data_IF_261419282117
#
_entry.id   IF_261419282117
#
_cell.length_a   1.000
_cell.length_b   1.000
_cell.length_c   1.000
_cell.angle_alpha   90.00
_cell.angle_beta   90.00
_cell.angle_gamma   90.00
#
_symmetry.space_group_name_H-M   'P 1'
#
loop_
_entity.id
_entity.type
_entity.pdbx_description
1 polymer ?
#
# COMPACT_ATOMS: atom_id res chain seq x y z
N UNK A 1 -0.78 -0.79 -10.86
CA UNK A 1 0.71 -1.14 -10.21
C UNK A 1 0.90 -0.68 -8.94
N UNK A 2 1.46 -1.25 -7.81
CA UNK A 2 1.62 -0.76 -6.43
C UNK A 2 2.90 0.30 -6.77
N UNK A 3 2.91 1.52 -6.66
CA UNK A 3 3.45 2.66 -7.00
C UNK A 3 3.29 2.80 -5.18
N UNK A 4 4.64 4.05 -5.14
CA UNK A 4 4.53 4.81 -3.68
C UNK A 4 3.61 5.66 -3.71
N UNK A 5 2.84 6.60 -4.65
CA UNK A 5 1.92 7.46 -4.40
C UNK A 5 0.63 6.71 -3.56
N UNK A 6 0.66 5.03 -4.39
CA UNK A 6 -0.58 4.34 -4.18
C UNK A 6 -0.51 4.13 -2.96
N UNK A 7 0.84 3.79 -2.30
CA UNK A 7 1.07 3.31 -1.14
C UNK A 7 0.65 4.49 0.43
N UNK A 8 1.25 5.64 0.03
CA UNK A 8 1.02 6.76 0.63
C UNK A 8 -0.39 6.83 0.53
N UNK A 9 -1.19 6.94 -0.30
CA UNK A 9 -2.84 7.41 -0.59
C UNK A 9 -3.17 6.32 0.62
N UNK A 10 -2.80 4.70 0.31
CA UNK A 10 -3.74 3.54 0.71
C UNK A 10 -3.62 3.76 2.72
N UNK A 11 -2.14 4.34 3.02
CA UNK A 11 -1.85 4.46 4.24
C UNK A 11 -2.68 5.97 5.30
N UNK A 12 -3.14 6.86 4.03
CA UNK A 12 -4.16 7.92 4.69
C UNK A 12 -4.88 7.53 4.55
N UNK A 13 -5.95 6.39 3.73
CA UNK A 13 -7.24 6.44 3.66
C UNK A 13 -7.41 4.97 5.12
N UNK A 14 -6.72 4.31 5.53
CA UNK A 14 -6.60 3.17 6.20
C UNK A 14 -6.86 4.16 7.69
N UNK A 15 -6.08 5.03 7.92
CA UNK A 15 -5.67 6.31 9.60
C UNK A 15 -7.05 6.80 9.31
N UNK A 16 -7.48 6.97 7.83
CA UNK A 16 -8.93 7.87 8.13
C UNK A 16 -10.03 6.76 8.10
N UNK A 17 -10.18 5.46 7.94
CA UNK A 17 -11.12 4.35 8.29
C UNK A 17 -10.74 4.00 9.73
N UNK A 18 -10.18 3.91 10.34
CA UNK A 18 -9.47 3.47 11.86
C UNK A 18 -10.21 4.45 12.97
N UNK A 19 -10.93 5.71 12.19
CA UNK A 19 -11.51 7.04 13.42
C UNK A 19 -12.86 6.53 13.04
N UNK A 20 -13.41 5.76 12.07
CA UNK A 20 -14.51 5.21 11.95
C UNK A 20 -15.74 4.25 12.84
N UNK A 21 -15.82 5.23 14.07
CA UNK A 21 -16.54 4.08 15.31
C UNK A 21 -17.83 2.86 14.61
N UNK A 22 -18.49 3.48 13.52
CA UNK A 22 -19.69 2.39 13.24
C UNK A 22 -19.30 1.26 11.93
N UNK A 23 -18.13 1.90 11.52
CA UNK A 23 -17.35 0.88 10.34
C UNK A 23 -17.07 -0.66 10.59
N UNK A 24 -17.44 -1.34 10.36
CA UNK A 24 -17.38 -3.14 10.84
C UNK A 24 -16.63 -3.75 9.78
N UNK A 25 -16.49 -3.32 8.67
CA UNK A 25 -15.46 -3.86 7.75
C UNK A 25 -15.19 -3.47 6.18
N UNK A 26 -14.22 -3.29 5.58
CA UNK A 26 -13.66 -2.82 4.39
C UNK A 26 -13.27 -3.87 3.34
N UNK A 27 -13.53 -3.47 2.15
CA UNK A 27 -13.00 -4.50 1.01
C UNK A 27 -12.35 -3.64 -0.01
N UNK A 28 -11.09 -3.92 -0.19
CA UNK A 28 -9.99 -3.21 -0.94
C UNK A 28 -9.97 -4.09 -2.64
N UNK A 29 -10.47 -3.66 -3.55
CA UNK A 29 -10.96 -4.08 -5.01
C UNK A 29 -9.94 -3.39 -5.85
N UNK A 30 -9.43 -3.82 -6.87
CA UNK A 30 -9.06 -2.97 -8.30
C UNK A 30 -9.90 -3.03 -9.20
N UNK A 31 -9.69 -2.10 -9.71
CA UNK A 31 -10.44 -1.40 -11.21
C UNK A 31 -10.05 -2.18 -12.42
N UNK A 32 -10.98 -2.54 -13.27
CA UNK A 32 -10.16 -3.07 -14.41
C UNK A 32 -9.90 -5.05 -14.56
N UNK A 33 -9.38 -5.15 -15.28
CA UNK A 33 -9.49 -6.88 -15.36
C UNK A 33 -7.93 -7.48 -13.82
N UNK A 34 -7.35 -6.12 -13.22
CA UNK A 34 -6.35 -7.28 -12.04
C UNK A 34 -7.08 -6.43 -11.02
N UNK A 35 -7.07 -7.15 -9.93
CA UNK A 35 -7.26 -6.41 -8.33
C UNK A 35 -5.63 -5.13 -8.28
N UNK A 36 -4.43 -5.99 -8.44
CA UNK A 36 -3.40 -5.16 -8.39
C UNK A 36 -2.03 -6.10 -9.02
N UNK A 37 -1.11 -5.18 -10.17
CA UNK A 37 -0.64 -5.77 -10.78
C UNK A 37 0.62 -5.70 -9.83
N UNK A 38 1.36 -5.94 -9.16
CA UNK A 38 2.19 -5.46 -8.33
C UNK A 38 2.99 -4.70 -8.24
N UNK A 39 3.98 -4.63 -8.06
CA UNK A 39 5.57 -3.46 -8.34
C UNK A 39 5.94 -3.40 -9.45
N UNK A 40 6.37 -1.74 -10.05
CA UNK A 40 6.98 -2.35 -11.24
C UNK A 40 8.43 -2.03 -11.00
N UNK A 41 8.86 -3.25 -11.61
CA UNK A 41 10.50 -3.89 -11.70
C UNK A 41 11.62 -2.89 -12.15
N UNK A 42 11.21 -2.02 -13.21
CA UNK A 42 12.00 -0.37 -13.74
C UNK A 42 12.10 0.38 -12.48
N UNK A 43 11.23 0.72 -11.78
CA UNK A 43 11.01 1.14 -10.75
C UNK A 43 11.92 0.64 -9.47
N UNK A 44 11.89 -0.09 -9.44
CA UNK A 44 12.86 -0.94 -8.34
C UNK A 44 14.44 -1.33 -9.01
N UNK A 45 14.86 -1.18 -10.18
CA UNK A 45 16.28 -1.37 -10.76
C UNK A 45 16.91 0.16 -10.79
N UNK A 46 16.14 0.66 -10.64
CA UNK A 46 16.57 2.28 -10.57
C UNK A 46 16.99 2.72 -8.84
N UNK A 47 16.76 1.61 -8.04
CA UNK A 47 17.37 1.97 -6.67
C UNK A 47 18.17 1.42 -5.85
N UNK A 48 19.36 2.46 -5.34
CA UNK A 48 19.96 1.90 -4.16
C UNK A 48 20.05 1.33 -3.08
N UNK A 49 20.56 0.45 -2.03
CA UNK A 49 20.40 -0.34 -1.32
C UNK A 49 19.37 0.47 0.22
N UNK A 50 19.79 2.15 0.14
CA UNK A 50 18.84 2.54 0.90
C UNK A 50 17.54 3.13 0.55
N UNK A 51 17.31 2.78 -1.07
CA UNK A 51 16.12 3.11 -1.95
C UNK A 51 15.06 2.09 -1.80
N UNK A 52 15.50 0.88 -1.63
CA UNK A 52 15.12 -0.50 -1.91
C UNK A 52 14.55 -0.76 -0.67
N UNK A 53 15.24 -0.66 0.61
CA UNK A 53 14.78 -0.87 1.78
C UNK A 53 13.90 0.18 1.67
N UNK A 54 13.80 1.48 1.77
CA UNK A 54 12.87 2.30 1.89
C UNK A 54 11.52 2.11 1.21
N UNK A 55 11.68 1.19 0.52
CA UNK A 55 10.53 0.88 -0.46
C UNK A 55 10.26 -0.61 0.27
N UNK A 56 10.53 -1.04 0.41
CA UNK A 56 10.51 -2.24 0.86
C UNK A 56 9.47 -2.09 2.28
N UNK A 57 10.31 -1.25 3.66
CA UNK A 57 9.58 -0.97 4.32
C UNK A 57 8.11 0.09 4.49
N UNK A 58 8.17 0.43 3.70
CA UNK A 58 6.74 1.25 3.35
C UNK A 58 5.72 0.23 3.02
N UNK A 59 6.36 -0.33 1.65
CA UNK A 59 5.08 -1.26 1.57
C UNK A 59 4.73 -2.03 2.48
N UNK A 60 5.88 -2.72 3.35
CA UNK A 60 5.47 -3.49 4.57
C UNK A 60 4.32 -2.93 5.17
N UNK A 61 4.62 -1.76 5.84
CA UNK A 61 4.03 -0.90 6.50
C UNK A 61 2.34 -0.81 6.42
N UNK A 62 2.34 -0.58 5.17
CA UNK A 62 0.65 -0.42 4.61
C UNK A 62 0.06 -1.97 5.35
N UNK A 63 0.96 -2.90 4.59
CA UNK A 63 0.38 -4.52 4.71
C UNK A 63 -0.10 -4.30 6.28
N UNK A 64 1.02 -4.37 7.24
CA UNK A 64 0.89 -4.22 8.52
C UNK A 64 -0.19 -3.68 8.88
N UNK A 65 -0.33 -2.61 8.42
CA UNK A 65 -1.99 -1.74 9.12
C UNK A 65 -3.19 -2.42 8.81
N UNK A 66 -3.37 -2.79 7.60
CA UNK A 66 -4.03 -3.96 7.02
C UNK A 66 -4.85 -5.05 7.83
N UNK A 67 -3.11 -5.33 8.20
CA UNK A 67 -3.30 -6.92 9.25
C UNK A 67 -3.76 -6.97 10.31
N UNK A 68 -2.94 -5.13 11.43
CA UNK A 68 -4.21 -5.15 12.55
C UNK A 68 -5.08 -4.51 12.85
N UNK A 69 -5.47 -4.15 11.67
CA UNK A 69 -7.13 -3.17 11.88
C UNK A 69 -7.84 -3.99 12.53
#
# INVERSE_FOLDING_TARGET
>A
TLSQAMLEKLSDVLNQLEKESDLRAVILTGSGEAFCAGTDINELAGLDQNGARATSERGQAVCNQIENC
#
